data_IF_098667481433
#
_entry.id   IF_098667481433
#
_cell.length_a   1.000
_cell.length_b   1.000
_cell.length_c   1.000
_cell.angle_alpha   90.00
_cell.angle_beta   90.00
_cell.angle_gamma   90.00
#
_symmetry.space_group_name_H-M   'P 1'
#
loop_
_entity.id
_entity.type
_entity.pdbx_description
1 polymer ?
#
# COMPACT_ATOMS: atom_id res chain seq x y z
N UNK A 1 -8.01 -5.20 9.33
CA UNK A 1 -7.34 -6.64 8.54
C UNK A 1 -6.07 -6.65 9.38
N UNK A 2 -5.90 -8.12 9.45
CA UNK A 2 -4.99 -8.95 10.18
C UNK A 2 -4.23 -9.34 8.82
N UNK A 3 -2.85 -9.40 9.81
CA UNK A 3 -1.38 -10.08 8.42
C UNK A 3 -2.02 -11.52 8.36
N UNK A 4 -2.58 -11.77 9.83
CA UNK A 4 -2.85 -13.48 9.60
C UNK A 4 -4.00 -14.09 8.33
N UNK A 5 -4.73 -13.12 8.24
CA UNK A 5 -5.98 -13.45 7.57
C UNK A 5 -5.37 -13.32 5.69
N UNK A 6 -4.13 -12.97 5.49
CA UNK A 6 -3.73 -12.24 4.16
C UNK A 6 -3.21 -13.93 3.47
N UNK A 7 -3.38 -14.10 2.36
CA UNK A 7 -2.99 -14.89 1.62
C UNK A 7 -0.87 -14.20 0.83
N UNK A 8 0.38 -14.36 1.49
CA UNK A 8 0.94 -14.27 0.61
C UNK A 8 1.59 -15.37 -0.24
N UNK A 9 1.83 -14.60 -1.79
CA UNK A 9 2.81 -15.71 -2.21
C UNK A 9 3.94 -16.25 -2.09
N UNK A 10 4.73 -17.00 -2.95
CA UNK A 10 6.32 -17.49 -3.15
C UNK A 10 7.25 -16.33 -2.51
N UNK A 11 6.70 -15.23 -2.98
CA UNK A 11 7.55 -14.25 -2.68
C UNK A 11 7.75 -13.03 -1.61
N UNK A 12 6.29 -13.36 -1.06
CA UNK A 12 6.16 -12.56 0.81
C UNK A 12 5.24 -11.56 0.25
N UNK A 13 4.66 -11.88 -1.00
CA UNK A 13 3.50 -10.42 -1.38
C UNK A 13 2.17 -11.19 -1.38
N UNK A 14 1.33 -9.80 -0.91
CA UNK A 14 -0.09 -10.03 -0.76
C UNK A 14 -0.77 -9.13 -1.86
N UNK A 15 -1.83 -9.36 -2.68
CA UNK A 15 -3.06 -8.08 -2.98
C UNK A 15 -3.98 -9.00 -2.02
N UNK A 16 -4.54 -7.24 -1.72
CA UNK A 16 -5.67 -6.96 -1.19
C UNK A 16 -6.61 -5.62 -1.27
N UNK A 17 -7.88 -5.49 -0.70
CA UNK A 17 -8.38 -4.46 -0.93
C UNK A 17 -8.92 -3.68 0.50
N UNK A 18 -8.83 -2.09 0.87
CA UNK A 18 -9.14 -1.95 2.08
C UNK A 18 -10.07 -0.98 1.90
N UNK A 19 -11.33 -1.39 2.49
CA UNK A 19 -12.52 -0.08 2.40
C UNK A 19 -12.15 1.50 2.78
N UNK A 20 -12.13 2.08 1.98
CA UNK A 20 -11.55 3.39 2.56
C UNK A 20 -13.32 4.34 2.51
N UNK A 21 -12.70 5.62 2.73
CA UNK A 21 -13.92 6.14 2.60
C UNK A 21 -14.82 6.65 1.51
N UNK A 22 -14.15 6.62 0.38
CA UNK A 22 -14.64 6.58 -1.25
C UNK A 22 -14.96 5.07 -1.75
N UNK A 23 -14.46 3.82 -0.81
CA UNK A 23 -14.54 2.84 -1.43
C UNK A 23 -13.45 2.09 -1.09
N UNK A 24 -13.06 0.87 -2.45
CA UNK A 24 -12.11 -0.10 -2.17
C UNK A 24 -10.80 0.34 -2.60
N UNK A 25 -10.21 0.53 -1.75
CA UNK A 25 -8.72 0.87 -2.41
C UNK A 25 -7.85 -0.58 -2.89
N UNK A 26 -6.97 -0.36 -3.37
CA UNK A 26 -5.83 -1.48 -4.37
C UNK A 26 -4.92 -1.80 -3.30
N UNK A 27 -4.62 -2.68 -2.50
CA UNK A 27 -3.03 -2.49 -1.87
C UNK A 27 -2.78 -3.73 -2.06
N UNK A 28 -1.10 -3.55 -1.70
CA UNK A 28 -0.38 -4.33 -2.06
C UNK A 28 0.76 -4.57 -0.74
N UNK A 29 0.64 -5.66 -0.03
CA UNK A 29 1.52 -5.96 1.13
C UNK A 29 2.86 -6.91 1.11
N UNK A 30 3.97 -6.66 1.59
CA UNK A 30 5.30 -7.37 1.16
C UNK A 30 5.65 -7.23 2.40
N UNK A 31 6.24 -8.92 2.79
CA UNK A 31 6.23 -9.33 4.08
C UNK A 31 7.95 -9.79 4.17
N UNK A 32 8.36 -9.17 5.64
CA UNK A 32 9.61 -9.99 4.83
C UNK A 32 10.06 -11.44 5.36
N UNK A 33 11.06 -12.31 5.19
CA UNK A 33 11.38 -14.02 5.25
C UNK A 33 10.60 -14.04 6.86
N UNK A 34 11.67 -13.46 7.76
CA UNK A 34 11.09 -13.25 8.94
C UNK A 34 10.35 -12.06 9.60
N UNK A 35 9.31 -12.85 10.36
CA UNK A 35 7.97 -11.50 10.81
C UNK A 35 8.58 -11.55 12.54
N UNK A 36 8.61 -10.60 13.12
CA UNK A 36 8.98 -10.94 14.49
C UNK A 36 7.96 -9.95 15.33
N UNK A 37 6.93 -9.55 16.51
CA UNK A 37 6.00 -8.61 16.98
C UNK A 37 6.70 -7.50 16.58
N UNK A 38 8.15 -7.16 16.82
CA UNK A 38 8.22 -5.64 16.44
C UNK A 38 8.97 -5.12 15.05
N UNK A 39 8.69 -5.91 13.90
CA UNK A 39 8.63 -6.13 12.76
C UNK A 39 7.67 -4.19 12.08
N UNK A 40 8.87 -3.25 11.44
CA UNK A 40 7.98 -2.25 11.36
C UNK A 40 7.03 -2.48 10.58
N UNK A 41 6.36 -1.57 9.98
CA UNK A 41 5.26 -1.48 8.65
C UNK A 41 5.32 -0.04 8.00
N UNK A 42 6.24 -0.38 7.52
CA UNK A 42 6.39 1.06 6.12
C UNK A 42 5.06 1.22 5.28
N UNK A 43 4.19 2.45 5.17
CA UNK A 43 3.23 2.43 4.29
C UNK A 43 4.30 3.29 2.86
N UNK A 44 3.78 3.30 1.89
CA UNK A 44 4.63 4.09 0.63
C UNK A 44 3.13 4.30 0.02
N UNK A 45 3.49 5.95 -0.28
CA UNK A 45 2.52 6.49 -0.75
C UNK A 45 2.91 6.89 -2.07
N UNK A 46 2.55 6.88 -3.40
CA UNK A 46 2.52 7.23 -4.75
C UNK A 46 2.97 8.85 -4.85
N UNK A 47 3.23 8.94 -5.69
CA UNK A 47 3.45 10.63 -6.65
C UNK A 47 1.85 10.90 -7.29
N UNK A 48 1.97 12.32 -6.97
CA UNK A 48 0.38 13.05 -7.55
C UNK A 48 -0.45 11.91 -8.26
N UNK A 49 -1.44 11.82 -8.40
CA UNK A 49 -2.23 10.89 -9.11
C UNK A 49 -2.37 11.22 -10.30
N UNK A 50 -2.85 12.80 -10.77
CA UNK A 50 -2.89 13.31 -11.97
C UNK A 50 -1.86 13.74 -12.82
N UNK A 51 -0.40 13.12 -12.79
CA UNK A 51 0.58 12.97 -13.26
C UNK A 51 0.78 11.86 -13.38
N UNK A 52 0.09 10.74 -13.73
CA UNK A 52 0.30 9.31 -13.59
C UNK A 52 1.20 8.62 -12.14
N UNK A 53 0.56 9.08 -11.25
CA UNK A 53 1.37 8.85 -10.09
C UNK A 53 0.26 7.19 -9.30
N UNK A 54 0.57 6.33 -9.29
CA UNK A 54 0.61 4.94 -8.67
C UNK A 54 1.42 4.08 -8.13
N UNK A 55 0.86 3.22 -6.87
CA UNK A 55 1.78 2.23 -6.38
C UNK A 55 2.85 1.28 -7.56
N UNK A 56 2.63 1.23 -8.96
CA UNK A 56 3.49 0.87 -9.23
C UNK A 56 4.78 1.64 -9.72
N UNK A 57 5.04 2.84 -9.85
CA UNK A 57 5.90 3.83 -9.69
C UNK A 57 7.05 3.24 -9.33
N UNK A 58 7.94 3.46 -9.90
CA UNK A 58 9.43 3.25 -10.10
C UNK A 58 10.08 3.49 -8.30
N UNK A 59 9.73 4.70 -8.09
CA UNK A 59 10.44 4.96 -6.91
C UNK A 59 9.63 4.22 -5.70
N UNK A 60 8.03 4.18 -5.76
CA UNK A 60 6.98 3.54 -4.60
C UNK A 60 7.93 1.93 -4.97
N UNK A 61 8.16 1.45 -6.00
CA UNK A 61 8.84 0.14 -6.12
C UNK A 61 10.26 -0.31 -5.57
N UNK A 62 11.39 0.41 -5.56
CA UNK A 62 12.57 0.70 -5.24
C UNK A 62 12.22 1.02 -3.31
N UNK A 63 11.40 1.72 -3.47
CA UNK A 63 11.19 1.86 -1.42
C UNK A 63 10.65 0.60 -0.94
N UNK A 64 10.14 0.05 -1.36
CA UNK A 64 9.48 -1.07 -1.29
C UNK A 64 9.84 -2.12 -0.86
N UNK A 65 11.27 -2.39 -1.68
CA UNK A 65 12.40 -3.45 -1.96
C UNK A 65 13.69 -2.99 -1.33
N UNK A 66 13.56 -1.80 -0.41
CA UNK A 66 14.61 -1.32 -0.07
C UNK A 66 14.25 -1.53 1.86
N UNK A 67 13.14 -1.02 2.13
CA UNK A 67 12.83 -1.21 3.28
C UNK A 67 12.14 -2.81 3.34
N UNK A 68 11.77 -3.73 2.09
CA UNK A 68 11.66 -5.06 2.51
C UNK A 68 12.93 -5.78 2.92
N UNK A 69 14.07 -5.23 2.30
CA UNK A 69 15.40 -5.63 2.34
C UNK A 69 16.23 -5.41 3.92
N UNK A 70 15.43 -4.58 4.55
CA UNK A 70 15.72 -4.03 6.52
C UNK A 70 14.64 -4.63 6.90
N UNK A 71 13.85 -5.80 6.69
CA UNK A 71 13.17 -6.80 7.44
C UNK A 71 11.48 -6.23 7.85
N UNK A 72 11.43 -5.08 6.92
CA UNK A 72 10.08 -4.31 7.03
C UNK A 72 9.27 -5.05 6.47
N UNK A 73 7.48 -4.95 6.93
CA UNK A 73 6.75 -5.17 6.32
C UNK A 73 6.39 -3.57 5.52
N UNK A 74 6.31 -4.09 4.06
CA UNK A 74 5.89 -2.75 3.43
C UNK A 74 4.44 -2.72 2.79
N UNK A 75 3.36 -1.66 3.01
CA UNK A 75 2.14 -1.83 2.29
C UNK A 75 2.26 -0.58 1.21
N UNK A 76 2.19 -0.95 0.05
CA UNK A 76 1.71 0.20 -1.08
C UNK A 76 0.76 0.03 -2.00
N UNK A 77 0.08 1.24 -1.94
CA UNK A 77 -1.92 1.83 -2.52
C UNK A 77 -1.92 2.46 -3.36
N UNK A 78 -2.90 2.22 -3.96
CA UNK A 78 -3.32 2.88 -4.94
C UNK A 78 -3.90 4.18 -4.16
N UNK A 79 -4.18 5.50 -4.53
CA UNK A 79 -5.19 6.39 -4.11
C UNK A 79 -6.34 6.27 -4.50
N UNK A 80 -7.33 6.95 -3.81
CA UNK A 80 -9.07 6.70 -4.96
C UNK A 80 -8.81 7.41 -6.20
N UNK A 81 -9.35 6.50 -7.06
CA UNK A 81 -9.78 6.73 -8.72
C UNK A 81 -8.61 6.52 -9.72
N UNK A 82 -7.32 5.89 -8.84
CA UNK A 82 -5.68 5.72 -9.74
C UNK A 82 -6.18 3.27 -9.42
N UNK A 83 -6.01 3.39 -10.77
CA UNK A 83 -5.83 2.12 -10.89
C UNK A 83 -7.31 1.31 -10.56
N UNK A 84 -7.08 0.65 -9.74
CA UNK A 84 -8.31 -0.56 -9.41
C UNK A 84 -8.71 -0.22 -8.06
N UNK A 85 -8.31 0.88 -7.36
CA UNK A 85 -8.95 1.49 -6.19
C UNK A 85 -9.98 2.75 -6.72
N UNK A 86 -10.90 2.49 -5.76
CA UNK A 86 -12.63 3.20 -6.43
C UNK A 86 -12.55 4.88 -6.10
N UNK A 87 -13.44 5.67 -6.33
CA UNK A 87 -13.09 6.81 -6.40
C UNK A 87 -13.10 8.04 -7.13
N UNK A 88 -12.53 9.36 -6.92
CA UNK A 88 -12.00 10.16 -7.53
C UNK A 88 -11.02 11.00 -6.59
N UNK A 89 -10.04 11.69 -7.56
CA UNK A 89 -9.14 12.46 -7.16
C UNK A 89 -9.84 13.64 -6.07
N UNK A 90 -9.63 13.87 -5.24
CA UNK A 90 -9.91 14.72 -4.17
C UNK A 90 -8.87 16.04 -3.59
N UNK A 91 -8.10 16.20 -4.32
CA UNK A 91 -7.30 17.32 -4.27
C UNK A 91 -6.59 17.02 -3.03
N UNK A 92 -6.11 15.68 -2.68
CA UNK A 92 -5.06 15.60 -1.52
C UNK A 92 -5.73 15.36 -0.05
N UNK A 93 -7.07 16.16 0.71
CA UNK A 93 -7.33 16.06 1.27
C UNK A 93 -8.35 14.63 1.62
N UNK A 94 -9.26 14.04 0.80
CA UNK A 94 -9.50 12.53 0.75
C UNK A 94 -8.68 11.52 0.74
N UNK A 95 -7.20 11.76 -0.34
CA UNK A 95 -6.42 10.55 -0.42
C UNK A 95 -5.54 11.11 1.45
N UNK A 96 -5.70 12.25 1.96
CA UNK A 96 -5.05 12.38 3.02
C UNK A 96 -5.80 11.32 4.10
N UNK A 97 -7.64 11.35 4.19
CA UNK A 97 -8.16 10.50 4.67
C UNK A 97 -7.94 9.09 4.81
N UNK A 98 -8.26 9.00 3.09
CA UNK A 98 -7.61 7.46 3.01
C UNK A 98 -6.55 6.20 3.89
N UNK A 99 -5.59 7.45 3.60
CA UNK A 99 -4.23 7.12 4.81
C UNK A 99 -4.33 6.68 5.53
N UNK A 100 -4.95 7.38 6.58
CA UNK A 100 -5.02 7.05 8.07
C UNK A 100 -6.19 5.81 8.15
N UNK A 101 -6.96 5.03 7.35
CA UNK A 101 -7.48 4.19 7.03
C UNK A 101 -6.44 3.40 7.40
N UNK A 102 -5.07 3.14 6.32
CA UNK A 102 -4.44 2.36 6.26
C UNK A 102 -3.55 2.23 7.75
N UNK A 103 -3.49 3.01 7.68
CA UNK A 103 -2.36 3.49 9.56
C UNK A 103 -3.58 2.48 11.01
#
# INVERSE_FOLDING_TARGET
>A
MTLTQLEFNSQGIAETRVTGLAGDMEVLITRPDKLIESTPIVIISHPHPLYGGSMTNKVVHILAKSFSELDAITVRFNFRGVGQSEGKYDDGIGEAEDLTVLV
#
